data_IF_761010110464
#
_entry.id   IF_761010110464
#
_cell.length_a   1.000
_cell.length_b   1.000
_cell.length_c   1.000
_cell.angle_alpha   90.00
_cell.angle_beta   90.00
_cell.angle_gamma   90.00
#
_symmetry.space_group_name_H-M   'P 1'
#
loop_
_entity.id
_entity.type
_entity.pdbx_description
1 polymer ?
#
# COMPACT_ATOMS: atom_id res chain seq x y z
N UNK A 1 -22.19 -18.16 -10.65
CA UNK A 1 -22.47 -16.98 -11.55
C UNK A 1 -21.45 -15.80 -11.40
N UNK A 2 -20.44 -16.00 -11.73
CA UNK A 2 -19.35 -14.57 -11.46
C UNK A 2 -17.63 -15.31 -12.65
N UNK A 3 -17.92 -15.73 -13.17
CA UNK A 3 -17.10 -16.32 -14.21
C UNK A 3 -17.17 -15.83 -15.69
N UNK A 4 -18.17 -15.52 -16.13
CA UNK A 4 -18.73 -14.57 -17.29
C UNK A 4 -18.48 -13.37 -17.43
N UNK A 5 -18.26 -12.46 -16.94
CA UNK A 5 -18.68 -10.89 -17.06
C UNK A 5 -17.16 -10.16 -17.05
N UNK A 6 -16.05 -10.78 -16.93
CA UNK A 6 -14.96 -10.17 -17.26
C UNK A 6 -13.91 -10.17 -18.82
N UNK A 7 -14.72 -10.66 -20.06
CA UNK A 7 -14.13 -10.61 -20.88
C UNK A 7 -14.92 -9.78 -22.22
N UNK A 8 -15.36 -8.54 -21.80
CA UNK A 8 -15.72 -7.30 -22.65
C UNK A 8 -15.73 -5.84 -22.15
N UNK A 9 -14.58 -5.97 -20.77
CA UNK A 9 -14.32 -4.54 -20.53
C UNK A 9 -12.62 -4.67 -20.11
N UNK A 10 -11.91 -4.77 -20.89
CA UNK A 10 -10.79 -4.38 -20.39
C UNK A 10 -9.44 -4.98 -21.34
N UNK A 11 -9.56 -4.00 -22.76
CA UNK A 11 -8.24 -4.14 -23.56
C UNK A 11 -7.78 -2.74 -24.57
N UNK A 12 -8.96 -2.10 -24.92
CA UNK A 12 -8.96 -1.07 -25.40
C UNK A 12 -8.31 0.23 -24.91
N UNK A 13 -8.67 0.65 -23.53
CA UNK A 13 -8.25 1.73 -23.32
C UNK A 13 -7.20 2.06 -22.28
N UNK A 14 -6.50 1.08 -21.97
CA UNK A 14 -5.30 0.56 -21.11
C UNK A 14 -4.49 0.75 -22.02
N UNK A 15 -4.47 0.53 -23.73
CA UNK A 15 -2.92 0.64 -24.39
C UNK A 15 -3.51 2.17 -25.44
N UNK A 16 -4.86 3.31 -25.01
CA UNK A 16 -4.53 4.15 -25.48
C UNK A 16 -3.85 4.86 -24.17
N UNK A 17 -3.91 4.64 -22.89
CA UNK A 17 -3.07 5.89 -22.26
C UNK A 17 -1.75 5.45 -22.85
N UNK A 18 -1.24 4.66 -22.54
CA UNK A 18 0.28 4.44 -22.94
C UNK A 18 0.72 5.23 -23.95
N UNK A 19 0.56 5.27 -24.81
CA UNK A 19 0.56 5.86 -25.94
C UNK A 19 0.62 7.53 -25.88
N UNK A 20 -0.32 8.61 -24.93
CA UNK A 20 -0.86 9.46 -24.73
C UNK A 20 0.67 10.13 -23.81
N UNK A 21 1.29 9.30 -22.88
CA UNK A 21 2.38 9.70 -21.73
C UNK A 21 3.99 9.49 -22.54
N UNK A 22 3.87 8.93 -23.51
CA UNK A 22 5.12 9.10 -24.29
C UNK A 22 5.62 10.30 -25.26
N UNK A 23 3.90 11.12 -25.73
CA UNK A 23 4.30 12.50 -26.37
C UNK A 23 5.08 13.86 -25.45
N UNK A 24 4.98 13.16 -24.55
CA UNK A 24 5.32 14.61 -22.97
C UNK A 24 7.10 14.47 -22.72
N UNK A 25 7.25 13.62 -23.31
CA UNK A 25 8.65 13.02 -23.37
C UNK A 25 9.73 13.93 -23.31
N UNK A 26 9.79 13.84 -25.15
CA UNK A 26 10.32 14.46 -25.72
C UNK A 26 10.43 16.48 -26.21
N UNK A 27 10.48 17.04 -24.82
CA UNK A 27 10.72 18.51 -24.97
C UNK A 27 11.94 19.23 -24.10
N UNK A 28 13.07 19.41 -24.72
CA UNK A 28 14.01 19.69 -25.04
C UNK A 28 14.03 21.17 -23.55
N UNK A 29 15.01 21.33 -22.47
CA UNK A 29 16.26 22.10 -22.47
C UNK A 29 17.19 21.70 -21.65
N UNK A 30 18.52 22.21 -22.05
CA UNK A 30 20.09 22.53 -21.85
C UNK A 30 19.46 23.57 -20.37
N UNK A 31 20.31 23.10 -19.57
CA UNK A 31 20.57 24.62 -18.43
C UNK A 31 21.53 24.05 -16.99
N UNK A 32 22.16 24.34 -16.96
CA UNK A 32 23.25 23.98 -15.64
C UNK A 32 22.90 25.64 -14.64
N UNK A 33 23.24 25.12 -13.67
CA UNK A 33 23.14 26.20 -12.17
C UNK A 33 23.22 25.46 -10.78
N UNK A 34 24.23 25.81 -10.19
CA UNK A 34 24.31 25.12 -9.04
C UNK A 34 23.35 25.71 -8.05
N UNK A 35 22.89 25.45 -6.93
CA UNK A 35 21.95 25.82 -5.70
C UNK A 35 21.73 25.46 -4.52
N UNK A 36 22.98 25.34 -3.72
CA UNK A 36 22.52 24.62 -2.13
C UNK A 36 21.46 25.43 -1.27
N UNK A 37 20.13 24.68 -0.91
CA UNK A 37 19.34 25.12 0.00
C UNK A 37 19.39 24.22 0.97
N UNK A 38 20.17 24.67 2.13
CA UNK A 38 20.22 23.95 3.86
C UNK A 38 18.68 24.16 3.78
N UNK A 39 18.12 23.32 5.12
CA UNK A 39 17.19 23.34 5.65
C UNK A 39 15.71 22.94 5.28
N UNK A 40 15.57 21.81 5.90
CA UNK A 40 15.07 21.24 6.99
C UNK A 40 15.30 20.10 7.63
N UNK A 41 15.90 20.22 9.13
CA UNK A 41 16.58 18.88 9.70
C UNK A 41 15.22 18.40 10.91
N UNK A 42 15.06 17.48 10.77
CA UNK A 42 14.50 16.60 11.92
C UNK A 42 14.33 15.08 11.67
N UNK A 43 15.15 14.28 11.04
CA UNK A 43 15.19 12.72 12.04
C UNK A 43 14.82 12.04 10.83
N UNK A 44 15.02 12.28 9.55
CA UNK A 44 14.99 11.12 7.98
C UNK A 44 16.39 10.46 8.19
N UNK A 45 16.82 9.56 8.99
CA UNK A 45 17.85 9.00 8.29
C UNK A 45 17.45 8.37 7.08
N UNK A 46 18.00 8.33 6.19
CA UNK A 46 18.15 7.89 4.70
C UNK A 46 17.93 6.27 5.10
N UNK A 47 17.06 5.67 4.59
CA UNK A 47 17.06 3.95 4.97
C UNK A 47 16.16 3.74 3.36
N UNK A 48 17.05 3.77 1.98
CA UNK A 48 16.16 3.18 1.00
C UNK A 48 15.43 1.27 1.14
N UNK A 49 15.04 1.54 -0.02
CA UNK A 49 13.90 -0.19 0.24
C UNK A 49 15.01 -1.46 0.23
N UNK A 50 16.20 -0.47 -0.73
CA UNK A 50 17.40 -2.22 -1.04
C UNK A 50 18.12 -1.98 0.71
N UNK A 51 18.29 -1.18 1.60
CA UNK A 51 18.85 -1.27 2.59
C UNK A 51 18.75 -2.12 3.93
N UNK A 52 16.83 -1.78 3.45
CA UNK A 52 15.58 -2.63 4.82
C UNK A 52 16.18 -4.16 4.47
N UNK A 53 16.65 -4.95 3.49
CA UNK A 53 16.38 -6.15 2.84
C UNK A 53 17.58 -7.05 3.18
N UNK A 54 18.84 -6.04 3.74
CA UNK A 54 20.43 -6.74 3.69
C UNK A 54 20.23 -6.86 5.79
N UNK A 55 19.62 -6.09 5.81
CA UNK A 55 19.41 -5.77 7.81
C UNK A 55 18.63 -6.80 8.41
N UNK A 56 18.78 -7.93 7.84
CA UNK A 56 17.91 -9.35 8.82
C UNK A 56 18.65 -10.37 8.63
N UNK A 57 20.12 -10.53 9.26
CA UNK A 57 20.49 -11.47 9.60
C UNK A 57 21.96 -11.57 10.36
N UNK A 58 21.50 -11.66 11.92
CA UNK A 58 22.60 -11.97 12.71
C UNK A 58 22.59 -13.44 12.99
N UNK A 59 23.77 -13.55 12.24
CA UNK A 59 24.16 -15.49 12.73
C UNK A 59 25.04 -15.42 13.47
N UNK A 60 24.13 -16.02 14.67
CA UNK A 60 24.45 -15.88 15.51
C UNK A 60 25.75 -17.17 16.10
N UNK A 61 26.56 -16.63 16.92
CA UNK A 61 27.55 -17.29 18.20
C UNK A 61 28.23 -17.01 18.94
N UNK A 62 28.31 -16.69 20.00
CA UNK A 62 29.02 -17.28 21.22
C UNK A 62 30.10 -15.72 21.63
N UNK A 63 30.25 -16.54 22.99
CA UNK A 63 31.07 -15.48 23.67
C UNK A 63 31.78 -14.01 24.23
N UNK A 64 30.84 -13.37 25.02
CA UNK A 64 32.17 -12.34 25.69
C UNK A 64 32.45 -11.28 25.44
N UNK A 65 32.39 -10.06 25.14
CA UNK A 65 32.64 -8.89 26.02
C UNK A 65 31.54 -7.57 25.43
N UNK A 66 31.37 -6.36 26.40
CA UNK A 66 30.98 -5.69 26.68
C UNK A 66 31.32 -4.20 25.67
N UNK A 67 29.87 -3.95 25.11
CA UNK A 67 29.77 -2.23 25.48
C UNK A 67 30.51 -1.58 24.23
N UNK A 68 29.66 -1.35 23.10
CA UNK A 68 29.65 -0.14 22.44
C UNK A 68 28.20 0.01 21.72
N UNK A 69 27.39 1.35 22.64
CA UNK A 69 26.03 1.57 22.19
C UNK A 69 26.10 1.98 20.09
N UNK A 70 25.23 1.91 19.70
CA UNK A 70 24.49 2.69 18.20
C UNK A 70 23.24 2.60 18.84
N UNK A 71 22.82 3.93 19.34
CA UNK A 71 21.25 3.89 19.59
C UNK A 71 20.64 4.84 18.33
N UNK A 72 19.64 3.79 17.38
CA UNK A 72 19.49 4.44 16.49
C UNK A 72 17.84 3.42 16.32
N UNK A 73 16.38 4.17 16.60
CA UNK A 73 15.52 3.19 16.77
C UNK A 73 14.89 2.41 15.53
N UNK A 74 15.57 1.16 14.79
CA UNK A 74 15.00 0.45 14.30
C UNK A 74 14.58 -0.80 14.86
N UNK A 75 13.34 -0.89 15.28
CA UNK A 75 12.73 -2.33 15.69
C UNK A 75 13.10 -3.01 15.31
N UNK A 76 14.22 -3.61 15.73
CA UNK A 76 14.68 -5.31 15.23
C UNK A 76 13.71 -6.27 15.31
N UNK A 77 12.75 -6.67 14.10
CA UNK A 77 12.32 -7.69 14.33
C UNK A 77 12.73 -8.99 14.37
N UNK A 78 12.51 -10.06 15.48
CA UNK A 78 12.87 -11.33 16.12
C UNK A 78 13.18 -12.24 14.29
N UNK A 79 13.87 -12.96 14.25
CA UNK A 79 13.73 -13.94 12.99
C UNK A 79 13.18 -14.77 12.53
N UNK A 80 12.19 -14.91 13.75
CA UNK A 80 10.56 -15.48 13.54
C UNK A 80 9.34 -14.82 13.19
N UNK A 81 9.51 -13.62 13.01
CA UNK A 81 8.37 -12.49 13.02
C UNK A 81 9.13 -12.02 11.03
N UNK A 82 10.57 -11.73 11.04
CA UNK A 82 10.68 -11.63 9.81
C UNK A 82 10.35 -12.92 9.00
N UNK A 83 10.59 -14.24 8.98
CA UNK A 83 9.88 -15.20 8.76
C UNK A 83 8.45 -15.24 8.38
N UNK A 84 7.90 -15.17 9.50
CA UNK A 84 6.19 -15.02 9.23
C UNK A 84 5.31 -13.77 8.19
N UNK A 85 6.10 -12.24 8.16
CA UNK A 85 5.95 -11.61 7.68
C UNK A 85 6.30 -12.06 6.29
N UNK A 86 7.47 -12.47 6.13
CA UNK A 86 8.09 -12.96 4.19
C UNK A 86 6.58 -13.70 3.64
N UNK A 87 6.38 -14.85 4.73
CA UNK A 87 5.90 -15.85 4.59
C UNK A 87 4.03 -15.54 3.97
N UNK A 88 3.46 -13.88 4.83
CA UNK A 88 2.13 -13.42 4.53
C UNK A 88 2.30 -13.15 3.64
N UNK A 89 3.76 -12.33 3.14
CA UNK A 89 3.78 -11.39 1.92
C UNK A 89 3.87 -12.66 0.53
N UNK A 90 4.55 -13.48 0.64
CA UNK A 90 4.68 -14.20 -0.91
C UNK A 90 3.34 -15.23 -0.33
N UNK A 91 2.15 -15.46 0.18
CA UNK A 91 1.51 -15.78 -0.10
C UNK A 91 0.13 -14.87 -0.99
N UNK A 92 0.60 -13.47 -0.82
CA UNK A 92 -0.19 -12.55 -1.38
C UNK A 92 0.22 -12.08 -2.82
N UNK A 93 1.85 -11.95 -3.23
CA UNK A 93 2.45 -11.47 -4.33
C UNK A 93 1.85 -12.02 -5.41
N UNK A 94 1.88 -13.77 -5.51
CA UNK A 94 1.77 -14.00 -6.71
C UNK A 94 0.02 -14.73 -7.03
N UNK A 95 -0.91 -14.49 -5.90
CA UNK A 95 -2.19 -13.82 -6.21
C UNK A 95 -2.70 -12.36 -6.81
N UNK A 96 -1.45 -11.34 -6.34
CA UNK A 96 -1.93 -9.70 -6.69
C UNK A 96 -2.20 -9.46 -8.42
N UNK A 97 -3.24 -9.48 -8.73
CA UNK A 97 -3.29 -9.46 -10.09
C UNK A 97 -2.29 -10.53 -10.90
N UNK A 98 -2.70 -11.55 -10.91
CA UNK A 98 -1.87 -12.27 -11.65
C UNK A 98 -1.89 -12.40 -12.90
N UNK A 99 -0.71 -12.76 -13.63
CA UNK A 99 -0.49 -12.35 -15.19
C UNK A 99 -0.50 -10.74 -15.67
N UNK A 100 -0.43 -9.63 -14.95
CA UNK A 100 0.12 -8.41 -15.24
C UNK A 100 1.54 -8.44 -15.34
N UNK A 101 1.41 -8.08 -16.56
CA UNK A 101 3.00 -8.16 -17.71
C UNK A 101 3.96 -7.07 -17.09
N UNK A 102 3.58 -5.79 -16.73
CA UNK A 102 4.34 -4.70 -16.46
C UNK A 102 4.23 -4.53 -14.77
N UNK A 103 4.07 -5.25 -13.66
CA UNK A 103 4.09 -5.78 -12.48
C UNK A 103 5.55 -6.57 -12.07
N UNK A 104 6.53 -5.64 -11.55
CA UNK A 104 7.61 -6.30 -11.30
C UNK A 104 7.02 -7.58 -9.97
N UNK A 105 6.86 -9.06 -9.56
CA UNK A 105 7.02 -8.92 -8.42
C UNK A 105 8.20 -9.25 -7.60
N UNK A 106 9.10 -9.24 -7.85
CA UNK A 106 10.24 -9.00 -6.94
C UNK A 106 10.49 -7.53 -6.02
N UNK A 107 9.39 -6.66 -6.58
CA UNK A 107 9.63 -5.42 -6.11
C UNK A 107 8.53 -5.32 -5.28
N UNK A 108 7.35 -6.04 -5.86
CA UNK A 108 6.42 -5.98 -4.88
C UNK A 108 6.56 -6.23 -3.61
N UNK A 109 7.33 -7.98 -3.77
CA UNK A 109 7.88 -8.14 -2.40
C UNK A 109 8.66 -7.19 -1.68
N UNK A 110 9.05 -7.11 -2.16
CA UNK A 110 10.43 -6.10 -1.75
C UNK A 110 9.56 -4.58 -1.12
N UNK A 111 9.16 -3.92 -1.68
CA UNK A 111 8.27 -3.13 -1.53
C UNK A 111 7.30 -3.35 0.03
N UNK A 112 6.61 -4.44 0.17
CA UNK A 112 6.23 -4.96 1.16
C UNK A 112 6.45 -5.61 2.49
N UNK A 113 7.56 -5.82 2.20
CA UNK A 113 8.22 -6.75 3.31
C UNK A 113 9.19 -5.66 3.83
N UNK A 114 9.44 -4.06 3.29
CA UNK A 114 10.22 -3.38 3.71
C UNK A 114 9.07 -2.60 4.49
N UNK A 115 7.76 -2.33 3.85
CA UNK A 115 6.82 -1.94 4.96
C UNK A 115 6.50 -1.89 5.72
N UNK A 116 6.47 -3.55 6.10
CA UNK A 116 6.01 -4.02 6.91
C UNK A 116 7.12 -4.44 8.08
N UNK A 117 8.46 -3.86 7.74
CA UNK A 117 9.56 -3.43 8.83
C UNK A 117 9.74 -1.89 9.41
N UNK A 118 9.67 -1.27 8.37
CA UNK A 118 9.00 0.09 8.55
C UNK A 118 7.96 0.76 9.16
N UNK A 119 7.06 -0.44 9.21
CA UNK A 119 5.75 -0.01 10.14
C UNK A 119 5.38 -0.86 10.66
N UNK A 120 6.13 -1.54 11.94
CA UNK A 120 5.73 -2.75 12.94
C UNK A 120 4.51 -2.34 13.65
N UNK A 121 4.08 -1.58 13.84
CA UNK A 121 2.58 -1.15 14.68
C UNK A 121 1.28 -1.95 13.39
N UNK A 122 1.96 -1.61 12.05
CA UNK A 122 0.75 -2.18 11.21
C UNK A 122 1.17 -3.74 10.71
N UNK A 123 3.05 -3.97 11.07
CA UNK A 123 3.08 -5.01 10.22
C UNK A 123 2.53 -5.06 8.32
N UNK A 124 2.10 -6.39 8.12
CA UNK A 124 1.43 -6.29 6.99
C UNK A 124 -0.14 -7.28 7.05
N UNK A 125 -1.12 -6.51 6.69
CA UNK A 125 -2.17 -6.80 6.14
C UNK A 125 -3.04 -6.77 4.63
N UNK A 126 -3.68 -7.84 4.86
CA UNK A 126 -3.95 -8.33 3.43
C UNK A 126 -4.78 -7.49 3.27
N UNK A 127 -4.37 -6.95 1.45
CA UNK A 127 -5.21 -5.25 0.85
C UNK A 127 -4.09 -4.36 0.55
N UNK A 128 -2.26 -4.92 1.74
CA UNK A 128 -1.24 -3.59 1.11
C UNK A 128 -0.53 -4.16 -0.17
N UNK A 129 -1.16 -5.08 -0.47
CA UNK A 129 -0.64 -6.28 -2.02
C UNK A 129 -0.69 -5.21 -3.15
N UNK A 130 -2.37 -5.27 -2.76
CA UNK A 130 -3.18 -4.25 -4.32
C UNK A 130 -2.34 -2.99 -3.93
N UNK A 131 -2.60 -2.24 -2.76
CA UNK A 131 -2.12 -0.95 -2.84
C UNK A 131 -0.35 -0.59 -3.64
N UNK A 132 0.27 -1.29 -2.76
CA UNK A 132 1.61 -1.38 -3.21
C UNK A 132 1.71 -1.39 -4.80
N UNK A 133 1.10 -2.63 -5.38
CA UNK A 133 1.11 -3.31 -6.79
C UNK A 133 0.69 -1.53 -7.77
N UNK A 134 -0.30 -1.30 -7.03
CA UNK A 134 -0.80 -0.26 -7.90
C UNK A 134 0.14 1.31 -7.86
N UNK A 135 0.98 1.19 -6.89
CA UNK A 135 1.95 2.61 -6.87
C UNK A 135 2.87 2.14 -7.10
N UNK A 136 3.44 0.69 -7.50
CA UNK A 136 4.74 0.49 -8.73
C UNK A 136 4.39 -0.11 -10.08
N UNK A 137 2.88 0.61 -10.47
CA UNK A 137 2.91 0.82 -11.83
C UNK A 137 2.69 2.11 -12.38
N UNK A 138 3.01 2.83 -11.38
CA UNK A 138 2.72 4.49 -11.22
C UNK A 138 4.19 4.85 -11.10
N UNK A 139 4.86 4.72 -10.49
CA UNK A 139 6.09 5.26 -9.96
C UNK A 139 7.61 4.29 -9.68
N UNK A 140 8.61 4.28 -9.21
CA UNK A 140 9.42 3.79 -9.15
C UNK A 140 9.33 3.33 -7.54
N UNK A 141 10.08 1.83 -7.53
CA UNK A 141 10.41 1.07 -6.09
C UNK A 141 10.33 1.97 -5.17
N UNK A 142 11.04 2.63 -4.84
CA UNK A 142 11.62 3.65 -3.88
C UNK A 142 10.51 4.87 -3.38
N UNK A 143 9.86 5.27 -4.74
CA UNK A 143 8.72 6.29 -4.10
C UNK A 143 7.72 5.27 -3.97
N UNK A 144 7.25 4.46 -4.45
CA UNK A 144 5.88 3.34 -4.36
C UNK A 144 5.97 3.31 -2.57
N UNK A 145 7.24 2.70 -2.19
CA UNK A 145 7.48 2.82 -1.14
C UNK A 145 7.17 3.93 0.26
N UNK A 146 8.00 5.05 -0.31
CA UNK A 146 7.42 6.03 0.82
C UNK A 146 6.11 6.79 0.65
N UNK A 147 5.60 6.41 -0.93
CA UNK A 147 3.82 6.82 -0.87
C UNK A 147 3.44 5.94 -0.05
N UNK A 148 3.39 4.36 -0.30
CA UNK A 148 2.48 3.39 0.68
C UNK A 148 2.52 3.88 1.87
N UNK A 149 3.79 3.81 2.04
CA UNK A 149 4.02 4.09 3.80
C UNK A 149 3.04 5.78 4.12
N UNK A 150 3.53 6.69 3.65
CA UNK A 150 2.81 7.59 3.88
C UNK A 150 0.89 7.53 3.52
N UNK A 151 0.66 6.66 2.41
CA UNK A 151 -1.00 6.81 2.85
C UNK A 151 -1.30 6.00 4.13
N UNK A 152 -0.71 4.81 4.46
CA UNK A 152 -1.53 4.09 5.49
C UNK A 152 -1.01 4.77 6.78
N UNK A 153 0.22 5.43 6.88
CA UNK A 153 0.75 5.95 8.52
C UNK A 153 -0.32 7.48 8.42
N UNK A 154 -0.16 8.13 7.37
CA UNK A 154 -0.89 9.82 7.81
C UNK A 154 -2.12 9.66 6.67
N UNK A 155 -2.29 9.27 5.38
CA UNK A 155 -3.65 9.64 5.04
C UNK A 155 -4.62 8.87 5.49
N UNK A 156 -4.55 8.08 6.60
CA UNK A 156 -6.08 7.11 7.33
C UNK A 156 -5.68 7.30 9.07
N UNK A 157 -7.30 7.01 9.27
CA UNK A 157 -7.63 7.15 10.84
C UNK A 157 -6.79 6.09 11.35
N UNK A 158 -6.04 6.04 12.43
CA UNK A 158 -5.84 5.03 13.61
C UNK A 158 -5.90 3.89 13.52
N UNK A 159 -5.21 3.00 13.37
CA UNK A 159 -5.77 1.47 13.36
C UNK A 159 -6.54 0.92 12.32
N UNK A 160 -6.29 1.51 10.93
CA UNK A 160 -6.94 1.04 10.10
C UNK A 160 -6.76 -0.18 9.42
N UNK A 161 -5.27 -0.68 9.36
CA UNK A 161 -4.79 -1.70 8.68
C UNK A 161 -3.92 -2.09 9.79
N UNK A 162 -3.77 -2.51 10.93
CA UNK A 162 -3.53 -3.16 12.88
C UNK A 162 -4.37 -4.37 13.12
N UNK A 163 -3.49 -4.73 13.64
CA UNK A 163 -4.25 -6.23 13.51
C UNK A 163 -5.52 -6.18 14.56
N UNK A 164 -5.67 -4.75 14.84
CA UNK A 164 -7.46 -4.64 15.88
C UNK A 164 -8.18 -4.33 14.92
N UNK A 165 -8.21 -3.59 13.71
CA UNK A 165 -8.81 -3.05 12.35
C UNK A 165 -9.82 -1.87 13.00
N UNK A 166 -9.70 -1.61 13.93
CA UNK A 166 -10.41 -0.81 14.83
C UNK A 166 -11.07 0.71 13.74
N UNK A 167 -10.31 1.24 12.99
CA UNK A 167 -10.41 2.23 11.98
C UNK A 167 -11.28 1.76 11.09
N UNK A 168 -10.79 0.52 10.83
CA UNK A 168 -11.78 0.35 9.27
C UNK A 168 -13.15 -0.38 10.23
N UNK A 169 -13.30 -0.90 11.30
CA UNK A 169 -14.50 -0.63 11.48
C UNK A 169 -15.33 0.39 12.13
N UNK A 170 -14.69 1.49 12.47
CA UNK A 170 -15.58 2.47 12.91
C UNK A 170 -15.54 2.76 10.98
N UNK A 171 -15.18 2.88 10.53
CA UNK A 171 -15.27 3.26 8.90
C UNK A 171 -16.78 2.51 8.02
N UNK A 172 -16.61 1.36 8.56
CA UNK A 172 -17.94 0.45 7.98
C UNK A 172 -19.33 0.61 9.25
N UNK A 173 -18.81 0.69 10.32
CA UNK A 173 -20.29 1.30 10.74
C UNK A 173 -20.64 2.56 10.43
N UNK A 174 -19.94 3.88 9.99
CA UNK A 174 -20.26 4.97 9.73
C UNK A 174 -21.13 4.73 7.98
N UNK A 175 -20.33 3.88 7.19
CA UNK A 175 -21.21 3.95 5.98
C UNK A 175 -22.65 3.25 6.49
N UNK A 176 -22.50 1.96 7.55
CA UNK A 176 -23.96 1.02 7.08
C UNK A 176 -24.83 2.51 7.41
N UNK A 177 -24.11 3.12 8.78
CA UNK A 177 -25.22 4.16 8.64
C UNK A 177 -26.08 5.30 8.12
N UNK A 178 -25.08 5.74 7.23
CA UNK A 178 -25.18 6.18 5.81
C UNK A 178 -25.84 5.61 4.84
N UNK A 179 -25.66 4.62 4.47
CA UNK A 179 -26.45 4.02 3.62
C UNK A 179 -27.86 3.49 3.97
N UNK A 180 -28.54 3.03 5.65
CA UNK A 180 -29.37 3.00 6.07
C UNK A 180 -30.52 4.73 6.16
N UNK A 181 -29.81 6.33 6.22
CA UNK A 181 -29.81 7.13 5.87
C UNK A 181 -29.94 7.98 4.21
N UNK A 182 -29.82 7.33 3.69
CA UNK A 182 -29.55 7.69 2.11
C UNK A 182 -30.30 6.79 1.29
N UNK A 183 -30.19 5.64 1.34
CA UNK A 183 -30.22 4.70 0.46
C UNK A 183 -31.34 2.99 1.27
N UNK A 184 -32.06 3.45 2.24
CA UNK A 184 -32.93 2.56 3.34
C UNK A 184 -33.71 1.37 2.04
N UNK A 185 -33.56 1.40 0.96
CA UNK A 185 -34.52 0.28 0.01
C UNK A 185 -33.21 -0.54 -0.51
N UNK A 186 -32.11 0.02 -0.49
CA UNK A 186 -31.28 -0.95 -0.87
C UNK A 186 -30.78 -2.14 0.65
N UNK A 187 -30.34 -1.34 2.14
CA UNK A 187 -30.14 -1.58 2.93
C UNK A 187 -31.15 -2.85 3.56
N UNK A 188 -33.17 -2.68 3.18
CA UNK A 188 -33.94 -3.55 3.44
C UNK A 188 -33.40 -4.86 2.27
N UNK A 189 -33.45 -4.42 1.14
CA UNK A 189 -33.23 -5.50 -0.12
C UNK A 189 -32.23 -6.58 0.44
N UNK A 190 -30.74 -6.50 0.86
CA UNK A 190 -29.86 -6.63 1.28
C UNK A 190 -30.08 -7.78 2.52
N UNK A 191 -30.42 -6.59 3.76
CA UNK A 191 -30.89 -7.33 4.78
C UNK A 191 -31.85 -8.83 4.47
N UNK A 192 -32.75 -9.07 3.47
CA UNK A 192 -33.85 -9.91 3.26
C UNK A 192 -32.72 -11.27 2.71
N UNK A 193 -31.49 -11.11 1.84
CA UNK A 193 -30.88 -12.15 1.47
C UNK A 193 -29.62 -12.24 2.73
N UNK A 194 -29.69 -11.58 4.16
CA UNK A 194 -29.03 -11.74 5.24
C UNK A 194 -27.56 -11.43 4.34
N UNK A 195 -27.34 -10.29 3.45
CA UNK A 195 -25.92 -9.77 2.91
C UNK A 195 -26.19 -8.65 3.77
N UNK A 196 -25.20 -8.30 5.01
CA UNK A 196 -24.26 -7.52 5.31
C UNK A 196 -23.26 -6.46 4.62
N UNK A 197 -23.57 -5.12 4.43
CA UNK A 197 -22.89 -4.56 2.87
C UNK A 197 -21.08 -4.39 4.01
N UNK A 198 -20.98 -4.61 5.07
CA UNK A 198 -19.38 -4.79 6.17
C UNK A 198 -19.15 -5.77 5.01
N UNK A 199 -19.91 -7.38 4.85
CA UNK A 199 -18.67 -7.74 3.92
C UNK A 199 -17.99 -7.59 2.79
N UNK A 200 -18.56 -6.77 1.87
CA UNK A 200 -17.83 -6.05 0.43
C UNK A 200 -17.20 -4.81 0.51
N UNK A 201 -17.67 -4.20 1.92
CA UNK A 201 -16.74 -2.96 2.44
C UNK A 201 -15.02 -3.57 2.99
N UNK A 202 -15.15 -4.33 3.64
CA UNK A 202 -13.35 -5.12 3.85
C UNK A 202 -12.82 -5.21 2.23
N UNK A 203 -13.28 -5.47 1.43
CA UNK A 203 -12.69 -5.70 0.39
C UNK A 203 -12.29 -4.37 -0.75
N UNK A 204 -13.02 -3.57 -0.52
CA UNK A 204 -12.62 -1.83 -1.16
C UNK A 204 -12.03 -1.62 0.20
N UNK A 205 -12.07 -1.00 1.35
CA UNK A 205 -11.50 -0.56 2.09
C UNK A 205 -10.33 -0.66 2.41
N UNK A 206 -9.61 -2.02 2.66
CA UNK A 206 -8.42 -2.81 3.15
C UNK A 206 -7.53 -2.14 1.61
N UNK A 207 -7.88 -2.39 0.43
CA UNK A 207 -6.73 -1.76 -0.61
C UNK A 207 -6.91 -0.59 -0.91
N UNK A 208 -7.76 0.07 -0.41
CA UNK A 208 -7.88 1.91 -0.65
C UNK A 208 -8.64 1.82 -2.07
N UNK A 209 -9.61 1.06 -2.48
CA UNK A 209 -10.15 0.42 -3.62
C UNK A 209 -9.13 0.49 -4.98
N UNK A 210 -8.24 0.24 -4.73
CA UNK A 210 -7.56 -0.34 -5.25
C UNK A 210 -7.45 -1.64 -6.55
N UNK A 211 -8.38 -2.52 -5.63
CA UNK A 211 -8.87 -3.74 -6.61
C UNK A 211 -10.02 -3.74 -7.12
N UNK A 212 -10.98 -2.27 -6.95
CA UNK A 212 -12.43 -2.39 -7.75
C UNK A 212 -12.42 -1.24 -8.23
N UNK A 213 -11.38 -0.04 -8.27
CA UNK A 213 -11.44 1.42 -9.26
C UNK A 213 -10.98 0.62 -10.43
N UNK A 214 -10.93 1.63 -11.24
CA UNK A 214 -9.46 1.78 -11.96
C UNK A 214 -8.72 2.68 -11.80
N UNK A 215 -7.08 2.55 -11.98
CA UNK A 215 -6.39 3.13 -10.99
C UNK A 215 -6.50 4.60 -11.53
N UNK A 216 -6.83 5.33 -12.55
CA UNK A 216 -7.15 6.82 -12.20
C UNK A 216 -8.44 7.17 -11.36
N UNK A 217 -9.63 6.48 -10.85
CA UNK A 217 -10.45 6.93 -10.29
C UNK A 217 -9.87 6.74 -8.38
N UNK A 218 -8.92 5.21 -7.92
CA UNK A 218 -7.96 4.86 -7.20
C UNK A 218 -7.28 6.42 -6.71
N UNK A 219 -7.27 6.79 -8.05
CA UNK A 219 -5.72 8.10 -7.60
C UNK A 219 -6.70 9.02 -7.17
N UNK A 220 -7.31 9.40 -7.54
CA UNK A 220 -8.46 10.73 -7.42
C UNK A 220 -9.00 10.65 -5.83
N UNK A 221 -9.47 9.13 -5.32
CA UNK A 221 -9.78 9.26 -4.45
C UNK A 221 -8.79 9.19 -2.51
N UNK A 222 -7.59 8.33 -3.38
CA UNK A 222 -6.11 8.84 -2.67
C UNK A 222 -6.11 10.17 -2.80
N UNK A 223 -6.05 11.24 -3.63
CA UNK A 223 -5.86 12.30 -3.43
C UNK A 223 -7.15 13.21 -2.60
N UNK A 224 -7.75 12.62 -2.30
CA UNK A 224 -8.80 12.92 -1.21
C UNK A 224 -8.87 13.03 -0.07
N UNK A 225 -8.39 11.30 0.11
CA UNK A 225 -7.91 11.28 1.54
C UNK A 225 -6.68 11.45 1.67
N UNK A 226 -5.67 12.14 1.18
CA UNK A 226 -4.56 12.69 2.03
C UNK A 226 -4.39 14.34 1.82
N UNK A 227 -5.38 14.93 1.15
CA UNK A 227 -5.49 16.50 1.05
C UNK A 227 -6.88 16.89 1.26
N UNK A 228 -8.29 16.41 1.69
CA UNK A 228 -8.95 16.62 2.26
C UNK A 228 -8.86 17.07 3.69
N UNK A 229 -8.34 18.40 4.07
CA UNK A 229 -8.62 19.04 5.06
C UNK A 229 -8.05 18.19 6.34
N UNK A 230 -6.79 18.48 6.95
CA UNK A 230 -6.24 18.17 7.89
C UNK A 230 -6.76 19.56 8.54
#
# INVERSE_FOLDING_TARGET
VASAAEDEIGQGELNGLADTVNVAVNGTANGTTNGTVNGIANGCVNVSATEVVDVGVDAGMENGASGSALGNGATTLSRRELTRLRSEVDMDVDRTWPGHRRLNRASLRRVLVAMGLACPEIGYCQGLNTVAAMLLLLMQEEDAFWSACQLIRHCLPKGYHDTTLWGLRAEQEVLDKLLAQHEPHLVDKLGRHRLGISHFMTGWLLPLYAGVLSCELAMRVWDQLCFSEH
#
